data_IF_965381052965
#
_entry.id   IF_965381052965
#
_cell.length_a   1.000
_cell.length_b   1.000
_cell.length_c   1.000
_cell.angle_alpha   90.00
_cell.angle_beta   90.00
_cell.angle_gamma   90.00
#
_symmetry.space_group_name_H-M   'P 1'
#
loop_
_entity.id
_entity.type
_entity.pdbx_description
1 polymer ?
#
# COMPACT_ATOMS: atom_id res chain seq x y z
N UNK A 1 12.33 13.28 -7.34
CA UNK A 1 11.74 13.34 -6.18
C UNK A 1 11.67 11.59 -5.53
N UNK A 2 11.85 11.70 -4.37
CA UNK A 2 11.94 10.57 -3.42
C UNK A 2 10.86 10.99 -2.10
N UNK A 3 9.78 10.18 -2.20
CA UNK A 3 9.04 10.30 -1.00
C UNK A 3 9.11 9.01 -0.55
N UNK A 4 9.78 9.00 0.96
CA UNK A 4 10.17 8.25 2.57
C UNK A 4 8.54 8.57 2.95
N UNK A 5 7.64 7.89 2.95
CA UNK A 5 6.41 7.59 3.39
C UNK A 5 6.92 7.07 5.14
N UNK A 6 7.25 8.09 6.55
CA UNK A 6 7.32 7.51 7.60
C UNK A 6 5.88 7.70 8.14
N UNK A 7 5.25 6.80 8.55
CA UNK A 7 3.91 6.33 9.39
C UNK A 7 4.40 6.09 10.73
N UNK A 8 4.68 7.27 11.27
CA UNK A 8 4.97 7.17 12.97
C UNK A 8 5.70 8.63 13.37
N UNK A 9 4.88 8.73 14.35
CA UNK A 9 5.75 9.82 15.35
C UNK A 9 5.17 11.18 15.39
N UNK A 10 4.70 11.76 13.88
CA UNK A 10 4.05 13.27 13.94
C UNK A 10 3.07 13.54 14.31
N UNK A 11 2.03 13.06 14.13
CA UNK A 11 0.76 12.88 14.90
C UNK A 11 0.46 12.63 16.18
N UNK A 12 -0.02 13.84 16.77
CA UNK A 12 -0.40 13.73 18.14
C UNK A 12 -1.16 12.72 18.42
N UNK A 13 -0.99 11.91 19.82
CA UNK A 13 -2.18 10.81 19.88
C UNK A 13 -3.57 11.08 20.12
N UNK A 14 -4.69 11.18 19.16
CA UNK A 14 -5.78 11.66 19.41
C UNK A 14 -6.13 10.26 20.37
N UNK A 15 -6.32 10.15 21.54
CA UNK A 15 -6.14 9.09 22.16
C UNK A 15 -8.01 9.38 22.34
N UNK A 16 -9.05 8.59 21.98
CA UNK A 16 -10.11 8.09 21.76
C UNK A 16 -10.49 8.09 24.02
N UNK A 17 -11.57 8.95 24.26
CA UNK A 17 -11.04 8.71 25.95
C UNK A 17 -12.42 7.35 26.12
N UNK A 18 -11.59 6.46 26.75
CA UNK A 18 -12.29 5.52 27.33
C UNK A 18 -13.63 5.91 28.40
N UNK A 19 -14.45 5.47 28.50
CA UNK A 19 -15.51 5.40 28.92
C UNK A 19 -16.41 4.00 29.31
N UNK A 20 -16.09 3.54 30.24
CA UNK A 20 -16.43 2.06 30.18
C UNK A 20 -17.49 1.32 30.76
N UNK A 21 -17.76 0.06 31.12
CA UNK A 21 -18.31 -0.41 31.78
C UNK A 21 -18.00 -2.14 31.96
N UNK A 22 -18.04 -2.51 32.54
CA UNK A 22 -17.55 -4.01 32.96
C UNK A 22 -18.12 -5.38 32.43
N UNK A 23 -17.68 -6.86 32.44
CA UNK A 23 -18.15 -7.82 31.91
C UNK A 23 -19.47 -8.70 31.92
N UNK A 24 -19.74 -9.31 31.29
CA UNK A 24 -20.28 -10.02 31.66
C UNK A 24 -19.90 -11.78 31.33
N UNK A 25 -19.56 -12.68 31.41
CA UNK A 25 -18.93 -13.96 31.55
C UNK A 25 -20.01 -14.77 30.88
N UNK A 26 -19.26 -15.76 29.95
CA UNK A 26 -20.06 -16.88 29.68
C UNK A 26 -20.59 -17.31 28.21
N UNK A 27 -19.83 -18.09 26.76
CA UNK A 27 -20.30 -19.30 26.89
C UNK A 27 -19.45 -19.43 25.70
N UNK A 28 -18.54 -20.86 25.92
CA UNK A 28 -17.53 -21.79 25.03
C UNK A 28 -18.48 -22.09 24.17
N UNK A 29 -18.22 -21.61 22.39
CA UNK A 29 -18.80 -22.33 21.07
C UNK A 29 -17.79 -22.63 20.23
N UNK A 30 -17.00 -23.39 20.23
CA UNK A 30 -16.52 -24.10 19.35
C UNK A 30 -17.32 -24.57 18.02
N UNK A 31 -16.88 -23.50 16.45
CA UNK A 31 -17.06 -23.15 15.56
C UNK A 31 -15.72 -23.12 14.65
N UNK A 32 -15.51 -23.41 13.77
CA UNK A 32 -14.32 -23.65 13.16
C UNK A 32 -13.72 -22.26 12.40
N UNK A 33 -12.56 -22.12 12.64
CA UNK A 33 -11.61 -20.98 11.86
C UNK A 33 -11.72 -20.90 10.34
N UNK A 34 -12.95 -19.70 10.31
CA UNK A 34 -13.17 -18.77 9.56
C UNK A 34 -12.29 -17.92 9.12
N UNK A 35 -11.70 -17.86 7.65
CA UNK A 35 -10.82 -16.66 7.85
C UNK A 35 -11.47 -15.46 8.45
N UNK A 36 -10.56 -14.09 9.00
CA UNK A 36 -11.28 -13.27 9.91
C UNK A 36 -11.64 -12.07 8.09
N UNK A 37 -12.79 -11.80 8.17
CA UNK A 37 -13.34 -11.20 7.48
C UNK A 37 -12.86 -9.77 7.61
N UNK A 38 -12.36 -9.22 6.82
CA UNK A 38 -11.95 -7.32 6.93
C UNK A 38 -13.55 -6.92 8.43
N UNK A 39 -12.83 -5.85 9.58
CA UNK A 39 -13.68 -5.65 10.20
C UNK A 39 -14.26 -4.70 9.50
N UNK A 40 -15.83 -4.69 10.08
CA UNK A 40 -16.70 -3.21 9.55
C UNK A 40 -15.72 -1.76 9.72
N UNK A 41 -16.03 -0.78 8.70
CA UNK A 41 -15.30 0.65 9.14
C UNK A 41 -15.72 1.19 10.10
N UNK A 42 -15.11 2.02 10.61
CA UNK A 42 -15.10 2.79 12.02
C UNK A 42 -15.14 4.17 11.27
N UNK A 43 -16.37 4.49 11.67
CA UNK A 43 -16.74 6.02 10.90
C UNK A 43 -15.93 6.85 11.32
N UNK A 44 -14.87 6.42 11.05
CA UNK A 44 -13.50 8.09 11.18
C UNK A 44 -12.52 6.61 10.98
N UNK A 45 -11.59 6.86 9.73
CA UNK A 45 -10.73 6.47 9.92
C UNK A 45 -9.12 7.20 10.53
N UNK A 46 -8.71 7.06 11.63
CA UNK A 46 -7.88 7.91 12.35
C UNK A 46 -6.70 7.55 11.64
N UNK A 47 -6.37 7.37 10.62
CA UNK A 47 -4.94 7.25 10.11
C UNK A 47 -4.31 8.48 9.48
N UNK A 48 -3.14 8.72 10.40
CA UNK A 48 -1.91 10.04 9.79
C UNK A 48 -1.36 9.61 8.84
N UNK A 49 -1.06 10.51 8.20
CA UNK A 49 -0.09 10.45 6.61
C UNK A 49 0.87 11.70 6.92
N UNK A 50 1.82 11.19 6.46
CA UNK A 50 3.15 12.09 6.70
C UNK A 50 4.04 12.04 5.10
N UNK A 51 4.22 13.09 4.38
CA UNK A 51 4.59 13.17 3.21
C UNK A 51 6.27 14.55 3.66
N UNK A 52 7.20 13.48 3.11
CA UNK A 52 8.79 14.07 3.46
C UNK A 52 9.09 14.58 1.75
N UNK A 53 9.55 15.38 1.39
CA UNK A 53 10.06 15.81 0.12
C UNK A 53 11.60 16.67 0.49
N UNK A 54 12.65 15.80 -0.38
CA UNK A 54 13.79 15.87 -0.22
C UNK A 54 14.07 16.50 -1.83
N UNK A 55 15.32 17.41 -1.15
CA UNK A 55 15.79 17.63 -3.00
C UNK A 55 17.50 17.00 -2.87
N UNK A 56 17.38 16.53 -3.88
CA UNK A 56 18.25 15.28 -4.54
C UNK A 56 20.01 16.21 -4.34
N UNK A 57 19.78 17.15 -4.91
CA UNK A 57 20.85 18.24 -4.27
C UNK A 57 21.72 18.49 -3.94
N UNK A 58 21.11 18.87 -2.76
CA UNK A 58 21.36 18.99 -1.46
C UNK A 58 22.53 18.14 -0.43
N UNK A 59 22.61 17.01 -1.51
CA UNK A 59 23.41 15.87 -0.92
C UNK A 59 24.68 16.24 -1.40
N UNK A 60 25.42 15.46 -2.31
CA UNK A 60 26.50 16.06 -3.40
C UNK A 60 26.12 15.76 -4.73
N UNK A 61 27.18 16.42 -5.60
CA UNK A 61 26.96 16.09 -7.26
C UNK A 61 26.87 14.50 -8.10
N UNK A 62 25.75 14.16 -8.85
CA UNK A 62 26.06 13.38 -9.69
C UNK A 62 24.67 12.16 -8.44
N UNK A 63 24.27 12.83 -7.36
CA UNK A 63 24.07 11.52 -6.36
C UNK A 63 22.25 10.86 -7.24
N UNK A 64 21.94 11.53 -8.28
CA UNK A 64 20.86 10.42 -8.74
C UNK A 64 21.62 9.82 -9.86
N UNK A 65 22.46 9.99 -10.33
CA UNK A 65 23.62 8.77 -11.35
C UNK A 65 24.28 7.81 -10.48
N UNK A 66 24.38 8.09 -9.55
CA UNK A 66 24.97 6.94 -8.43
C UNK A 66 23.53 6.05 -8.02
N UNK A 67 22.80 6.63 -7.71
CA UNK A 67 21.86 5.71 -7.28
C UNK A 67 21.30 4.80 -8.66
N UNK A 68 20.93 5.49 -9.68
CA UNK A 68 20.72 4.74 -11.20
C UNK A 68 21.80 3.78 -10.94
N UNK A 69 22.81 3.91 -10.92
CA UNK A 69 24.27 2.58 -11.43
C UNK A 69 23.77 2.13 -10.04
N UNK A 70 23.33 2.12 -8.65
CA UNK A 70 23.00 1.17 -8.30
C UNK A 70 22.11 -0.08 -8.40
N UNK A 71 21.01 0.63 -8.99
CA UNK A 71 19.98 0.17 -8.92
C UNK A 71 19.76 -0.82 -10.35
N UNK A 72 20.71 -0.23 -11.08
CA UNK A 72 21.46 -1.33 -12.30
C UNK A 72 21.85 -2.08 -11.84
N UNK A 73 23.13 -2.18 -11.38
CA UNK A 73 23.82 -3.26 -10.71
C UNK A 73 23.04 -4.17 -9.88
N UNK A 74 21.85 -3.62 -8.90
CA UNK A 74 21.25 -4.71 -8.47
C UNK A 74 20.41 -6.06 -9.19
N UNK A 75 19.77 -5.10 -10.65
CA UNK A 75 19.16 -5.82 -11.71
C UNK A 75 20.12 -7.09 -12.33
N UNK A 76 21.31 -6.78 -12.27
CA UNK A 76 22.60 -7.33 -12.92
C UNK A 76 22.77 -8.25 -11.99
N UNK A 77 22.70 -8.81 -11.00
CA UNK A 77 22.57 -9.56 -9.64
C UNK A 77 22.30 -10.74 -10.31
N UNK A 78 22.66 -12.13 -9.95
CA UNK A 78 22.67 -13.22 -10.66
C UNK A 78 20.94 -13.92 -9.54
N UNK A 79 20.09 -14.27 -10.33
CA UNK A 79 18.90 -14.53 -9.99
C UNK A 79 19.25 -15.87 -9.57
N UNK A 80 17.97 -16.21 -8.03
CA UNK A 80 18.00 -17.74 -8.27
C UNK A 80 17.66 -18.22 -8.72
N UNK A 81 16.51 -17.78 -9.72
CA UNK A 81 15.34 -18.52 -10.15
C UNK A 81 16.02 -18.19 -11.92
N UNK A 82 16.34 -18.24 -13.01
CA UNK A 82 16.68 -18.40 -14.41
C UNK A 82 15.28 -17.50 -14.59
N UNK A 83 14.20 -18.41 -14.82
CA UNK A 83 13.23 -18.01 -14.99
C UNK A 83 12.92 -16.86 -14.64
N UNK A 84 13.00 -16.13 -13.01
CA UNK A 84 12.62 -15.11 -12.56
C UNK A 84 13.70 -13.77 -12.47
N UNK A 85 14.07 -12.85 -13.11
CA UNK A 85 14.80 -11.45 -13.37
C UNK A 85 14.71 -10.83 -11.93
N UNK A 86 15.86 -10.44 -11.11
CA UNK A 86 16.26 -9.85 -10.35
C UNK A 86 15.01 -8.17 -10.37
N UNK A 87 14.44 -8.01 -9.58
CA UNK A 87 13.02 -7.01 -9.65
C UNK A 87 13.64 -5.82 -8.43
N UNK A 88 13.60 -4.66 -8.86
CA UNK A 88 13.73 -3.58 -8.14
C UNK A 88 13.08 -3.08 -7.54
N UNK A 89 12.22 -2.45 -6.57
CA UNK A 89 11.33 -1.81 -6.14
C UNK A 89 11.05 -0.51 -7.00
N UNK A 90 9.84 -0.49 -7.79
CA UNK A 90 9.25 0.17 -8.76
C UNK A 90 9.00 -0.20 -10.00
N UNK A 91 9.89 -1.13 -10.37
CA UNK A 91 9.68 -1.99 -11.85
C UNK A 91 7.90 -2.51 -12.03
N UNK A 92 7.70 -3.28 -10.82
CA UNK A 92 6.40 -3.93 -11.17
C UNK A 92 4.88 -2.45 -11.20
N UNK A 93 5.24 -1.56 -10.81
CA UNK A 93 4.45 -0.56 -10.83
C UNK A 93 4.29 -0.12 -12.49
N UNK A 94 5.32 0.56 -12.87
CA UNK A 94 5.98 1.02 -14.12
C UNK A 94 5.08 0.03 -15.53
N UNK A 95 5.65 -1.62 -14.88
CA UNK A 95 5.27 -2.22 -16.11
C UNK A 95 3.49 -2.42 -15.69
N UNK A 96 3.04 -2.59 -14.76
CA UNK A 96 1.59 -2.27 -14.72
C UNK A 96 1.10 -1.41 -15.14
N UNK A 97 1.71 0.01 -15.12
CA UNK A 97 1.20 1.67 -15.52
C UNK A 97 1.06 1.21 -17.16
N UNK A 98 2.14 0.63 -17.73
CA UNK A 98 2.66 0.69 -19.58
C UNK A 98 1.47 -0.55 -19.54
N UNK A 99 1.48 -1.55 -18.81
CA UNK A 99 0.25 -2.58 -19.17
C UNK A 99 -1.43 -1.78 -19.26
N UNK A 100 -1.59 -0.84 -18.10
CA UNK A 100 -3.04 -0.44 -18.44
C UNK A 100 -3.19 0.22 -19.62
N UNK A 101 -1.96 1.14 -19.87
CA UNK A 101 -1.87 2.50 -20.94
C UNK A 101 -2.02 1.81 -22.58
N UNK A 102 -1.11 0.33 -22.48
CA UNK A 102 -1.55 -0.75 -23.78
C UNK A 102 -2.81 -0.68 -23.68
N UNK A 103 -3.64 -1.61 -22.73
CA UNK A 103 -4.61 -1.65 -22.89
C UNK A 103 -5.67 -0.68 -23.07
N UNK A 104 -5.69 0.57 -22.90
CA UNK A 104 -6.51 1.58 -22.48
C UNK A 104 -7.51 1.46 -21.38
N UNK A 105 -6.68 1.15 -20.14
CA UNK A 105 -7.34 1.10 -18.71
C UNK A 105 -6.99 0.41 -18.11
N UNK A 106 -7.57 0.23 -16.64
CA UNK A 106 -7.35 -0.26 -15.49
C UNK A 106 -8.01 -1.75 -15.43
N UNK A 107 -7.23 -3.03 -15.35
CA UNK A 107 -8.17 -4.35 -14.85
C UNK A 107 -8.69 -4.17 -13.67
N UNK A 108 -10.35 -3.85 -13.48
CA UNK A 108 -10.77 -4.27 -11.82
C UNK A 108 -11.44 -5.72 -12.50
N UNK A 109 -11.49 -6.71 -11.23
CA UNK A 109 -11.89 -7.94 -11.18
C UNK A 109 -13.49 -7.78 -11.08
N UNK A 110 -14.38 -8.91 -11.91
CA UNK A 110 -15.50 -8.74 -12.57
C UNK A 110 -17.03 -8.46 -11.42
N UNK A 111 -16.79 -8.47 -10.13
CA UNK A 111 -17.28 -8.14 -8.60
C UNK A 111 -17.22 -6.95 -8.45
N UNK A 112 -16.14 -6.29 -8.58
CA UNK A 112 -15.94 -5.01 -8.41
C UNK A 112 -16.55 -4.32 -9.28
N UNK A 113 -16.75 -4.54 -10.52
CA UNK A 113 -16.80 -3.60 -11.61
C UNK A 113 -18.52 -3.88 -11.34
N UNK A 114 -19.21 -4.71 -10.91
CA UNK A 114 -20.55 -5.26 -10.80
C UNK A 114 -20.82 -4.30 -9.63
N UNK A 115 -20.05 -3.92 -8.40
CA UNK A 115 -21.03 -3.48 -7.22
C UNK A 115 -20.57 -1.79 -7.74
N UNK A 116 -20.09 -1.44 -8.70
CA UNK A 116 -19.81 -0.38 -8.85
C UNK A 116 -21.14 0.40 -9.65
N UNK A 117 -21.17 -0.73 -10.70
CA UNK A 117 -22.54 -0.34 -11.28
C UNK A 117 -23.50 -0.16 -10.96
N UNK A 118 -23.47 -1.21 -9.67
CA UNK A 118 -25.39 -1.38 -8.80
C UNK A 118 -25.11 -0.22 -7.97
N UNK A 119 -24.65 0.80 -7.44
CA UNK A 119 -23.83 1.74 -6.71
C UNK A 119 -24.27 2.87 -6.93
N UNK A 120 -23.86 3.35 -8.72
CA UNK A 120 -24.38 4.38 -9.02
C UNK A 120 -25.88 4.82 -9.76
N UNK A 121 -26.94 5.65 -8.61
CA UNK A 121 -27.86 6.23 -9.22
C UNK A 121 -27.54 6.90 -10.32
N UNK A 122 -28.32 6.33 -11.81
CA UNK A 122 -28.52 7.06 -12.79
C UNK A 122 -29.12 8.57 -11.83
N UNK A 123 -28.59 9.01 -12.74
CA UNK A 123 -29.37 10.72 -13.06
C UNK A 123 -30.21 11.08 -14.18
#
# INVERSE_FOLDING_TARGET
MCVVVVAGALSGPDIPSTEGSEPKEKEKKKKGKSGKSCPEPPRHACLGMAFLVLDPKAFSEGFEGRVTALLSTLRCAEPVDPSRPVRVPGDFSKKFSEYCDCRGGIPYLKHHRAAMASASPLH
#
